data_IF_028579262677
#
_entry.id   IF_028579262677
#
_cell.length_a   1.000
_cell.length_b   1.000
_cell.length_c   1.000
_cell.angle_alpha   90.00
_cell.angle_beta   90.00
_cell.angle_gamma   90.00
#
_symmetry.space_group_name_H-M   'P 1'
#
loop_
_entity.id
_entity.type
_entity.pdbx_description
1 polymer ?
#
# COMPACT_ATOMS: atom_id res chain seq x y z
N UNK A 1 -14.81 30.08 15.88
CA UNK A 1 -15.85 29.61 14.74
C UNK A 1 -15.91 29.93 13.63
N UNK A 2 -15.08 29.49 12.79
CA UNK A 2 -14.98 29.70 11.42
C UNK A 2 -16.25 28.77 10.35
N UNK A 3 -16.42 29.42 9.48
CA UNK A 3 -17.74 28.96 8.96
C UNK A 3 -17.51 27.31 7.80
N UNK A 4 -18.36 26.43 8.42
CA UNK A 4 -17.95 24.99 7.21
C UNK A 4 -18.46 25.42 6.04
N UNK A 5 -17.07 25.15 5.34
CA UNK A 5 -17.36 24.95 3.83
C UNK A 5 -17.76 23.38 3.97
N UNK A 6 -19.11 22.95 3.74
CA UNK A 6 -20.15 21.36 3.73
C UNK A 6 -18.82 20.63 2.72
N UNK A 7 -18.23 21.39 1.57
CA UNK A 7 -17.33 21.21 0.97
C UNK A 7 -15.94 20.36 1.24
N UNK A 8 -15.64 20.79 2.42
CA UNK A 8 -14.42 20.44 3.39
C UNK A 8 -14.65 19.32 4.24
N UNK A 9 -15.97 18.94 4.39
CA UNK A 9 -16.57 17.83 4.96
C UNK A 9 -16.78 16.43 4.43
N UNK A 10 -17.39 16.88 3.60
CA UNK A 10 -17.69 15.96 2.31
C UNK A 10 -16.60 15.45 1.75
N UNK A 11 -15.72 16.29 1.48
CA UNK A 11 -14.28 15.83 1.13
C UNK A 11 -13.58 14.73 1.69
N UNK A 12 -13.90 14.81 3.04
CA UNK A 12 -12.93 13.77 4.19
C UNK A 12 -14.12 12.66 4.52
N UNK A 13 -15.20 12.74 4.25
CA UNK A 13 -15.68 11.58 4.13
C UNK A 13 -15.91 10.93 2.42
N UNK A 14 -15.46 10.68 1.86
CA UNK A 14 -15.43 10.77 0.54
C UNK A 14 -13.92 10.29 0.80
N UNK A 15 -12.85 10.73 0.73
CA UNK A 15 -11.57 10.31 1.09
C UNK A 15 -11.59 8.48 2.14
N UNK A 16 -12.28 9.06 2.87
CA UNK A 16 -12.43 8.31 4.00
C UNK A 16 -13.13 6.95 3.93
N UNK A 17 -14.20 6.50 2.72
CA UNK A 17 -13.95 5.43 2.09
C UNK A 17 -13.55 4.99 0.69
N UNK A 18 -12.82 5.85 0.08
CA UNK A 18 -11.81 5.99 -0.70
C UNK A 18 -10.40 4.70 -0.50
N UNK A 19 -10.19 5.71 0.45
CA UNK A 19 -8.82 4.93 1.18
C UNK A 19 -9.38 3.41 1.14
N UNK A 20 -10.19 2.91 2.21
CA UNK A 20 -10.29 1.36 2.36
C UNK A 20 -10.72 0.38 0.93
N UNK A 21 -11.27 1.33 0.22
CA UNK A 21 -11.70 0.83 -1.22
C UNK A 21 -10.25 0.51 -2.39
N UNK A 22 -9.51 1.73 -2.39
CA UNK A 22 -8.27 1.57 -2.93
C UNK A 22 -7.26 0.63 -2.32
N UNK A 23 -7.30 0.64 -0.89
CA UNK A 23 -6.20 -0.45 -0.37
C UNK A 23 -6.72 -2.11 -0.85
N UNK A 24 -8.26 -1.99 -0.83
CA UNK A 24 -8.85 -3.66 -1.08
C UNK A 24 -8.55 -3.68 -2.39
N UNK A 25 -8.89 -2.87 -3.36
CA UNK A 25 -8.15 -3.03 -4.89
C UNK A 25 -6.64 -3.57 -4.98
N UNK A 26 -6.05 -2.93 -4.09
CA UNK A 26 -4.54 -3.18 -4.28
C UNK A 26 -4.10 -4.17 -3.87
N UNK A 27 -4.90 -5.39 -3.02
CA UNK A 27 -4.41 -6.59 -2.33
C UNK A 27 -4.89 -7.20 -3.50
N UNK A 28 -6.03 -7.10 -3.74
CA UNK A 28 -6.70 -8.22 -5.04
C UNK A 28 -6.13 -8.00 -6.32
N UNK A 29 -5.69 -6.63 -6.80
CA UNK A 29 -4.89 -7.28 -7.76
C UNK A 29 -3.64 -7.48 -8.22
N UNK A 30 -2.85 -7.35 -6.73
CA UNK A 30 -1.32 -8.12 -6.89
C UNK A 30 -2.25 -9.74 -6.55
N UNK A 31 -3.26 -10.18 -5.95
CA UNK A 31 -3.42 -11.35 -6.16
C UNK A 31 -3.69 -12.29 -7.70
N UNK A 32 -4.43 -11.11 -8.72
CA UNK A 32 -4.60 -11.60 -9.89
C UNK A 32 -3.10 -11.38 -10.47
N UNK A 33 -2.45 -10.54 -10.18
CA UNK A 33 -1.18 -10.65 -11.15
C UNK A 33 -0.08 -11.45 -10.56
N UNK A 34 -0.10 -12.79 -8.92
CA UNK A 34 0.45 -13.22 -8.71
C UNK A 34 0.99 -14.45 -9.52
N UNK A 35 -0.15 -14.67 -10.86
CA UNK A 35 0.59 -15.98 -12.07
C UNK A 35 1.82 -15.25 -12.74
N UNK A 36 1.40 -13.76 -13.13
CA UNK A 36 2.18 -13.47 -14.01
C UNK A 36 3.75 -13.17 -13.71
N UNK A 37 3.71 -12.67 -11.55
CA UNK A 37 5.19 -12.69 -10.88
C UNK A 37 5.74 -14.09 -10.82
N UNK A 38 4.67 -14.92 -10.44
CA UNK A 38 5.35 -16.29 -10.81
C UNK A 38 6.34 -16.81 -12.33
N UNK A 39 5.36 -16.15 -13.11
CA UNK A 39 6.42 -16.42 -14.53
C UNK A 39 7.52 -15.81 -14.53
N UNK A 40 7.25 -14.36 -14.37
CA UNK A 40 8.83 -13.06 -14.58
C UNK A 40 9.87 -13.65 -13.75
N UNK A 41 9.31 -14.13 -12.26
CA UNK A 41 10.79 -14.39 -11.71
C UNK A 41 11.41 -15.69 -11.36
N UNK A 42 10.05 -16.80 -11.86
CA UNK A 42 10.57 -18.02 -12.00
C UNK A 42 10.87 -18.34 -10.83
N UNK A 43 9.20 -18.48 -9.59
CA UNK A 43 9.38 -18.33 -8.46
C UNK A 43 8.37 -19.92 -8.21
N UNK A 44 8.56 -20.37 -7.13
CA UNK A 44 8.06 -21.63 -6.49
C UNK A 44 6.75 -21.07 -6.01
N UNK A 45 5.38 -21.44 -5.90
CA UNK A 45 4.21 -21.46 -4.89
C UNK A 45 4.28 -20.73 -3.34
N UNK A 46 5.59 -21.09 -2.82
CA UNK A 46 5.59 -21.29 -1.41
C UNK A 46 6.28 -19.73 -1.47
N UNK A 47 7.03 -18.93 -2.45
CA UNK A 47 7.75 -18.09 -2.48
C UNK A 47 6.84 -17.01 -2.93
N UNK A 48 5.73 -17.38 -4.00
CA UNK A 48 4.73 -16.56 -4.32
C UNK A 48 3.80 -16.21 -3.37
N UNK A 49 3.73 -17.42 -2.02
CA UNK A 49 2.41 -17.32 -0.99
C UNK A 49 3.79 -16.23 0.31
N UNK A 50 4.87 -16.38 0.27
CA UNK A 50 5.33 -15.62 1.27
C UNK A 50 5.67 -14.09 0.44
N UNK A 51 5.31 -13.57 -0.32
CA UNK A 51 5.00 -12.32 -0.83
C UNK A 51 3.80 -11.82 -0.44
N UNK A 52 2.93 -12.94 -0.69
CA UNK A 52 1.29 -12.31 -0.02
C UNK A 52 1.21 -12.14 1.74
N UNK A 53 2.09 -12.67 2.25
CA UNK A 53 1.96 -12.52 3.74
C UNK A 53 2.90 -11.34 4.45
N UNK A 54 4.39 -11.22 3.46
CA UNK A 54 4.89 -10.31 3.74
C UNK A 54 4.21 -8.84 3.24
N UNK A 55 3.61 -8.89 2.46
CA UNK A 55 2.01 -7.41 2.15
C UNK A 55 1.25 -7.17 3.46
N UNK A 56 0.52 -8.52 3.49
CA UNK A 56 -0.16 -8.49 4.63
C UNK A 56 0.29 -8.32 5.83
N UNK A 57 1.68 -8.92 6.81
CA UNK A 57 2.31 -8.41 7.81
C UNK A 57 2.87 -6.90 7.90
N UNK A 58 3.59 -6.24 6.54
CA UNK A 58 3.83 -5.00 6.82
C UNK A 58 2.64 -3.92 6.68
N UNK A 59 1.49 -4.57 6.14
CA UNK A 59 0.20 -3.61 6.27
C UNK A 59 -0.61 -3.15 7.78
N UNK A 60 -0.83 -5.01 8.52
CA UNK A 60 -0.70 -4.83 9.74
C UNK A 60 0.26 -3.88 10.82
N UNK A 61 1.25 -4.10 10.45
CA UNK A 61 2.84 -2.78 10.84
C UNK A 61 2.48 -1.92 11.06
N UNK A 62 1.91 -1.42 9.90
CA UNK A 62 1.35 0.03 9.00
C UNK A 62 0.04 0.14 10.39
N UNK A 63 -0.74 -0.24 10.18
CA UNK A 63 -2.37 0.07 10.49
C UNK A 63 -1.29 0.57 12.63
N UNK A 64 -0.79 -0.39 13.09
CA UNK A 64 -0.19 -0.52 14.45
C UNK A 64 0.77 0.81 14.52
N UNK A 65 1.46 0.89 13.46
CA UNK A 65 2.12 2.37 13.41
C UNK A 65 1.54 3.80 13.62
N UNK A 66 0.11 3.61 12.31
CA UNK A 66 -0.78 4.81 12.43
C UNK A 66 -1.67 4.81 14.08
N UNK A 67 -2.12 3.69 14.48
CA UNK A 67 -2.71 3.64 15.56
C UNK A 67 -2.10 4.26 16.97
N UNK A 68 -0.41 3.99 16.69
CA UNK A 68 0.30 4.72 18.00
C UNK A 68 0.71 6.20 17.65
N UNK A 69 1.35 6.40 16.57
CA UNK A 69 1.76 7.97 16.24
C UNK A 69 0.53 8.43 15.21
N UNK A 70 -0.71 8.27 14.84
CA UNK A 70 -1.54 8.60 14.23
C UNK A 70 -1.87 10.10 15.21
N UNK A 71 -1.98 10.51 16.45
CA UNK A 71 -2.58 11.17 17.18
C UNK A 71 -1.08 12.97 16.76
N UNK A 72 0.11 11.85 16.88
CA UNK A 72 1.27 12.92 17.02
C UNK A 72 1.56 13.83 15.10
N UNK A 73 0.97 13.14 14.32
CA UNK A 73 1.20 13.46 12.99
C UNK A 73 -0.10 14.02 11.94
N UNK A 74 0.24 15.46 11.36
CA UNK A 74 -1.01 15.99 10.66
C UNK A 74 -1.52 15.13 9.71
N UNK A 75 -2.68 14.35 10.01
CA UNK A 75 -3.43 13.32 9.60
C UNK A 75 -3.93 13.75 7.51
N UNK A 76 -3.77 14.80 7.19
CA UNK A 76 -3.97 15.25 5.91
C UNK A 76 -2.50 15.27 4.67
N UNK A 77 -1.57 15.75 5.81
CA UNK A 77 -0.52 15.50 5.28
C UNK A 77 -0.06 13.50 4.57
N UNK A 78 -0.07 13.17 6.28
CA UNK A 78 0.37 12.21 5.84
C UNK A 78 -0.19 11.37 4.85
N UNK A 79 -1.46 11.88 5.38
CA UNK A 79 -2.61 10.97 4.27
C UNK A 79 -1.94 10.76 2.24
N UNK A 80 -1.75 12.38 2.05
CA UNK A 80 -0.99 12.51 0.66
C UNK A 80 0.16 12.10 0.42
N UNK A 81 1.31 12.27 1.75
CA UNK A 81 2.67 11.25 1.60
C UNK A 81 2.55 9.63 1.43
N UNK A 82 1.38 9.10 2.34
CA UNK A 82 1.41 7.76 2.13
C UNK A 82 1.09 7.54 0.61
N UNK A 83 0.03 8.71 0.30
CA UNK A 83 -0.48 7.78 -1.25
C UNK A 83 0.87 7.92 -2.25
N UNK A 84 1.40 8.95 -2.37
CA UNK A 84 2.54 9.47 -2.77
C UNK A 84 3.52 8.27 -3.18
N UNK A 85 4.11 7.92 -1.62
CA UNK A 85 4.89 7.35 -1.59
C UNK A 85 4.55 5.64 -1.51
N UNK A 86 3.64 5.15 -1.58
CA UNK A 86 2.63 3.88 -1.97
C UNK A 86 2.90 3.94 -3.70
N UNK A 87 2.78 5.02 -4.51
CA UNK A 87 2.73 5.06 -5.70
C UNK A 87 3.94 5.07 -6.27
N UNK A 88 5.04 5.80 -5.98
CA UNK A 88 6.69 5.67 -5.89
C UNK A 88 7.29 4.54 -5.90
N UNK A 89 6.69 3.36 -4.64
CA UNK A 89 7.29 2.35 -4.69
C UNK A 89 6.86 1.31 -5.39
N UNK A 90 5.24 1.37 -6.02
CA UNK A 90 4.85 0.44 -6.82
C UNK A 90 5.29 0.96 -8.40
N UNK A 91 5.78 2.26 -8.80
CA UNK A 91 6.24 2.25 -9.69
C UNK A 91 8.11 1.70 -9.83
N UNK A 92 8.87 2.16 -8.95
CA UNK A 92 10.22 1.51 -8.50
C UNK A 92 10.03 -0.23 -8.75
N UNK A 93 8.58 -1.41 -8.39
CA UNK A 93 9.08 -2.38 -8.35
C UNK A 93 9.33 -2.97 -9.85
N UNK A 94 8.62 -2.08 -10.87
CA UNK A 94 8.46 -2.14 -11.86
C UNK A 94 9.69 -2.41 -13.28
N UNK A 95 10.80 -1.40 -12.06
CA UNK A 95 12.08 -1.43 -12.59
C UNK A 95 12.99 -2.67 -11.99
N UNK A 96 12.07 -3.24 -11.36
CA UNK A 96 13.36 -4.90 -10.76
C UNK A 96 13.26 -5.93 -11.73
N UNK A 97 14.89 -6.34 -12.28
CA UNK A 97 15.31 -7.52 -12.65
C UNK A 97 14.84 -8.38 -12.23
N UNK A 98 14.55 -9.73 -13.11
CA UNK A 98 14.40 -10.63 -12.86
C UNK A 98 15.05 -11.91 -11.91
N UNK A 99 16.37 -11.25 -11.64
CA UNK A 99 17.63 -11.94 -10.56
C UNK A 99 17.14 -10.90 -9.39
N UNK A 100 16.27 -9.98 -8.87
CA UNK A 100 16.19 -9.73 -7.74
C UNK A 100 14.97 -9.66 -7.08
N UNK A 101 14.59 -10.78 -6.95
CA UNK A 101 13.14 -11.07 -6.27
C UNK A 101 12.90 -10.18 -4.85
N UNK A 102 14.00 -10.41 -4.33
CA UNK A 102 13.91 -9.60 -3.52
C UNK A 102 13.19 -7.91 -2.89
N UNK A 103 14.03 -7.63 -4.03
CA UNK A 103 13.77 -6.06 -3.86
C UNK A 103 12.61 -5.88 -4.70
N UNK A 104 11.96 -6.62 -5.13
CA UNK A 104 10.40 -6.63 -5.53
C UNK A 104 9.28 -7.01 -4.55
N UNK A 105 10.16 -7.86 -3.58
CA UNK A 105 9.01 -8.34 -2.62
C UNK A 105 9.08 -7.06 -1.41
N UNK A 106 10.33 -6.26 -1.13
CA UNK A 106 10.54 -4.79 -0.05
C UNK A 106 9.60 -3.68 -0.68
N UNK A 107 9.94 -3.94 -1.80
CA UNK A 107 9.14 -2.59 -3.06
C UNK A 107 7.44 -2.85 -2.59
N UNK A 108 7.06 -3.85 -2.65
CA UNK A 108 6.09 -4.26 -2.94
C UNK A 108 5.24 -4.32 -0.88
N UNK A 109 6.14 -4.57 -0.48
CA UNK A 109 5.62 -4.63 1.08
C UNK A 109 5.81 -3.38 1.41
N UNK A 110 6.96 -2.44 0.97
CA UNK A 110 7.02 -1.18 1.51
C UNK A 110 5.80 -0.19 0.52
N UNK A 111 4.79 -0.38 -0.16
CA UNK A 111 4.05 -0.05 -0.52
C UNK A 111 3.10 -0.45 -0.20
N UNK A 112 2.59 -1.18 0.85
CA UNK A 112 1.43 -2.05 1.47
C UNK A 112 1.13 -1.55 2.91
N UNK A 113 2.85 -0.92 3.50
CA UNK A 113 2.50 -0.45 5.13
C UNK A 113 1.47 0.78 5.20
N UNK A 114 1.10 1.22 4.33
CA UNK A 114 0.29 2.37 4.59
C UNK A 114 -1.24 2.33 4.15
#
# INVERSE_FOLDING_TARGET
FQPSSTLSEWGLLVCLFLFPALNTYSAYSIGALLPSIQYFFSISDSSAASIMTFVSVAHGLGLGAMWLFGDMIPKRATFFTVIFLSIAFLCSSVLVGTNQFWLFAICLASASFF
#
